data_IF_330728637168
#
_entry.id   IF_330728637168
#
_cell.length_a   1.000
_cell.length_b   1.000
_cell.length_c   1.000
_cell.angle_alpha   90.00
_cell.angle_beta   90.00
_cell.angle_gamma   90.00
#
_symmetry.space_group_name_H-M   'P 1'
#
loop_
_entity.id
_entity.type
_entity.pdbx_description
1 polymer ?
#
# COMPACT_ATOMS: atom_id res chain seq x y z
N UNK A 1 -3.91 -55.40 56.27
CA UNK A 1 -5.20 -55.01 55.20
C UNK A 1 -4.77 -53.08 55.03
N UNK A 2 -3.43 -52.64 54.07
CA UNK A 2 -3.55 -51.37 54.36
C UNK A 2 -3.98 -50.59 52.88
N UNK A 3 -4.68 -50.35 53.09
CA UNK A 3 -5.29 -49.52 51.74
C UNK A 3 -4.42 -48.15 51.19
N UNK A 4 -3.97 -48.29 50.12
CA UNK A 4 -3.35 -47.13 49.71
C UNK A 4 -4.08 -46.31 48.82
N UNK A 5 -4.00 -44.63 49.37
CA UNK A 5 -4.90 -44.26 48.50
C UNK A 5 -4.06 -43.26 47.76
N UNK A 6 -4.02 -43.03 45.83
CA UNK A 6 -3.65 -42.91 44.76
C UNK A 6 -3.75 -41.19 44.58
N UNK A 7 -2.83 -40.48 44.61
CA UNK A 7 -3.43 -38.78 44.44
C UNK A 7 -3.64 -38.43 42.92
N UNK A 8 -4.65 -38.26 42.51
CA UNK A 8 -5.42 -38.03 41.00
C UNK A 8 -4.35 -36.23 40.97
N UNK A 9 -3.53 -36.48 39.89
CA UNK A 9 -2.72 -35.49 39.24
C UNK A 9 -3.83 -35.14 38.80
N UNK A 10 -3.94 -33.82 38.91
CA UNK A 10 -4.98 -33.11 38.15
C UNK A 10 -4.02 -31.67 36.64
N UNK A 11 -4.64 -32.71 35.84
CA UNK A 11 -3.71 -32.25 34.07
C UNK A 11 -4.08 -30.65 33.81
N UNK A 12 -3.41 -29.65 34.13
CA UNK A 12 -3.98 -28.29 34.42
C UNK A 12 -3.82 -27.84 32.53
N UNK A 13 -4.43 -28.15 31.89
CA UNK A 13 -4.48 -27.84 30.35
C UNK A 13 -4.12 -26.59 30.38
N UNK A 14 -3.24 -25.90 30.05
CA UNK A 14 -3.19 -24.49 30.14
C UNK A 14 -3.04 -24.32 28.24
N UNK A 15 -4.61 -23.85 27.95
CA UNK A 15 -5.22 -23.18 27.10
C UNK A 15 -4.08 -22.07 26.32
N UNK A 16 -3.16 -22.25 26.27
CA UNK A 16 -2.33 -20.70 25.08
C UNK A 16 -3.63 -20.23 23.71
N UNK A 17 -4.18 -19.66 24.19
CA UNK A 17 -4.80 -18.89 23.29
C UNK A 17 -4.00 -18.04 22.21
N UNK A 18 -3.56 -18.76 21.13
CA UNK A 18 -2.58 -17.56 19.97
C UNK A 18 -3.60 -16.32 20.17
N UNK A 19 -3.27 -15.48 20.65
CA UNK A 19 -3.52 -14.37 19.94
C UNK A 19 -3.46 -13.88 19.31
N UNK A 20 -4.57 -13.63 17.87
CA UNK A 20 -4.36 -13.85 16.54
C UNK A 20 -3.69 -11.88 16.89
N UNK A 21 -2.84 -11.53 16.44
CA UNK A 21 -1.94 -10.62 15.67
C UNK A 21 -3.06 -9.54 15.47
N UNK A 22 -3.23 -8.32 15.89
CA UNK A 22 -4.55 -7.73 15.20
C UNK A 22 -4.30 -6.60 14.11
N UNK A 23 -4.33 -6.78 13.15
CA UNK A 23 -4.30 -5.75 12.03
C UNK A 23 -5.37 -5.04 11.99
N UNK A 24 -4.81 -3.06 12.13
CA UNK A 24 -5.74 -2.37 12.43
C UNK A 24 -5.65 -1.28 11.12
N UNK A 25 -6.43 -1.33 10.44
CA UNK A 25 -6.35 -0.42 9.09
C UNK A 25 -7.41 0.99 9.10
N UNK A 26 -6.74 1.72 8.96
CA UNK A 26 -6.97 3.07 8.90
C UNK A 26 -6.99 4.02 7.17
N UNK A 27 -8.35 3.98 6.34
CA UNK A 27 -8.17 4.76 5.54
C UNK A 27 -8.69 5.56 5.69
N UNK A 28 -7.29 7.22 5.05
CA UNK A 28 -8.27 8.12 5.28
C UNK A 28 -8.87 8.66 3.80
N UNK A 29 -9.70 10.07 3.56
CA UNK A 29 -10.21 10.43 2.06
C UNK A 29 -8.95 10.86 1.83
N UNK A 30 -9.28 10.78 -0.03
CA UNK A 30 -8.86 11.07 -0.83
C UNK A 30 -8.24 12.69 -0.49
N UNK A 31 -7.35 12.92 -0.60
CA UNK A 31 -7.00 14.63 -1.12
C UNK A 31 -6.65 15.06 -2.44
N UNK A 32 -7.46 15.93 -3.00
CA UNK A 32 -7.20 16.53 -4.43
C UNK A 32 -6.93 17.68 -4.56
N UNK A 33 -5.64 18.04 -4.92
CA UNK A 33 -5.10 19.57 -5.65
C UNK A 33 -5.07 19.78 -6.74
N UNK A 34 -6.05 21.17 -7.37
CA UNK A 34 -5.87 21.42 -8.88
C UNK A 34 -4.76 22.62 -8.68
N UNK A 35 -3.93 22.43 -9.60
CA UNK A 35 -2.79 23.58 -10.04
C UNK A 35 -3.15 23.89 -11.34
N UNK A 36 -3.13 25.16 -11.50
CA UNK A 36 -2.54 25.73 -13.47
C UNK A 36 -1.07 26.14 -13.63
N UNK A 37 -0.51 25.68 -14.81
CA UNK A 37 0.32 26.06 -14.61
C UNK A 37 0.32 26.98 -16.34
N UNK A 38 1.70 27.30 -16.68
CA UNK A 38 1.90 28.35 -17.99
C UNK A 38 2.79 27.05 -18.63
N UNK A 39 2.10 26.75 -20.01
CA UNK A 39 2.97 26.19 -20.61
C UNK A 39 4.37 26.48 -21.27
N UNK A 40 4.45 27.56 -21.49
CA UNK A 40 5.79 28.20 -21.36
C UNK A 40 6.75 28.26 -20.48
N UNK A 41 6.13 28.07 -19.01
CA UNK A 41 7.22 28.06 -18.22
C UNK A 41 6.74 27.33 -16.72
N UNK A 42 6.71 26.13 -17.10
CA UNK A 42 6.24 25.23 -15.70
C UNK A 42 6.99 25.27 -15.08
N UNK A 43 5.92 25.29 -13.79
CA UNK A 43 6.70 24.89 -12.41
C UNK A 43 7.53 24.01 -11.69
N UNK A 44 8.82 24.10 -11.82
CA UNK A 44 9.66 23.31 -11.09
C UNK A 44 9.32 21.98 -10.66
N UNK A 45 8.28 21.88 -10.28
CA UNK A 45 7.87 20.71 -9.11
C UNK A 45 6.77 20.35 -9.73
N UNK A 46 6.42 20.43 -10.97
CA UNK A 46 5.36 19.79 -11.85
C UNK A 46 6.35 18.50 -12.45
N UNK A 47 5.52 17.57 -12.77
CA UNK A 47 6.31 16.33 -13.50
C UNK A 47 6.37 16.97 -14.78
N UNK A 48 7.19 16.51 -15.27
CA UNK A 48 8.12 16.00 -17.10
C UNK A 48 6.54 15.65 -18.07
N UNK A 49 5.56 16.49 -18.59
CA UNK A 49 5.47 15.95 -19.89
C UNK A 49 5.44 15.15 -20.42
N UNK A 50 5.30 14.31 -21.21
CA UNK A 50 6.05 13.58 -22.37
C UNK A 50 5.09 13.67 -23.49
N UNK A 51 4.89 14.64 -24.63
CA UNK A 51 4.27 14.47 -25.52
C UNK A 51 3.41 12.65 -25.77
N UNK A 52 2.01 12.61 -26.26
CA UNK A 52 1.52 14.03 -26.25
C UNK A 52 0.89 14.70 -25.25
N UNK A 53 0.63 14.39 -24.32
CA UNK A 53 0.43 14.91 -23.11
C UNK A 53 0.55 16.57 -22.89
N UNK A 54 -0.54 16.82 -22.20
CA UNK A 54 -1.00 18.58 -22.14
C UNK A 54 -0.89 18.75 -20.59
N UNK A 55 -1.58 17.86 -20.33
CA UNK A 55 -1.70 18.43 -18.79
C UNK A 55 -1.27 16.94 -17.64
N UNK A 56 -1.20 16.95 -16.76
CA UNK A 56 -1.09 14.99 -16.05
C UNK A 56 -1.79 15.43 -14.32
N UNK A 57 -2.69 14.34 -14.15
CA UNK A 57 -2.98 13.93 -12.74
C UNK A 57 -2.01 13.02 -12.30
N UNK A 58 -1.15 13.56 -11.24
CA UNK A 58 -0.10 12.46 -10.26
C UNK A 58 -1.00 12.31 -9.21
N UNK A 59 -0.93 10.75 -8.64
CA UNK A 59 -1.36 9.96 -7.98
C UNK A 59 -0.68 9.35 -6.92
N UNK A 60 -0.51 9.62 -6.05
CA UNK A 60 0.44 9.11 -4.68
C UNK A 60 -0.47 8.32 -4.01
N UNK A 61 -0.20 6.98 -3.48
CA UNK A 61 -0.69 6.40 -3.03
C UNK A 61 0.02 6.02 -1.88
N UNK A 62 -0.15 6.83 -1.02
CA UNK A 62 0.50 6.73 0.52
C UNK A 62 0.43 5.56 1.60
N UNK A 63 1.23 5.16 2.36
CA UNK A 63 0.79 4.47 3.62
C UNK A 63 1.70 4.91 4.70
N UNK A 64 1.84 4.44 5.96
CA UNK A 64 2.66 4.41 7.02
C UNK A 64 1.98 3.27 7.98
N UNK A 65 2.64 2.49 9.06
CA UNK A 65 2.26 1.54 9.65
C UNK A 65 3.04 1.83 11.34
N UNK A 66 2.15 1.37 12.37
CA UNK A 66 3.11 1.51 13.55
C UNK A 66 2.95 -0.37 14.30
N UNK A 67 3.73 -0.62 14.10
CA UNK A 67 4.47 -2.17 14.70
C UNK A 67 4.12 -1.69 16.30
N UNK A 68 3.45 -2.95 16.22
CA UNK A 68 3.65 -3.94 18.03
C UNK A 68 4.62 -5.04 18.19
N UNK A 69 5.71 -4.99 18.71
CA UNK A 69 6.23 -6.27 18.38
C UNK A 69 7.04 -6.59 19.65
N UNK A 70 7.77 -7.39 20.22
CA UNK A 70 8.49 -7.69 21.15
C UNK A 70 9.77 -7.99 20.44
N UNK A 71 10.81 -7.76 21.62
CA UNK A 71 12.62 -8.02 20.87
C UNK A 71 12.67 -9.46 21.50
N UNK A 72 12.78 -10.32 20.57
CA UNK A 72 13.21 -11.78 20.74
C UNK A 72 14.41 -11.88 20.96
N UNK A 73 15.69 -11.53 20.28
CA UNK A 73 17.23 -11.44 20.90
C UNK A 73 17.97 -10.25 20.31
N UNK A 74 18.80 -9.59 21.10
CA UNK A 74 20.00 -9.07 20.24
C UNK A 74 21.38 -9.37 20.74
N UNK A 75 22.18 -9.45 19.72
CA UNK A 75 23.73 -10.04 20.04
C UNK A 75 24.89 -8.78 19.54
N UNK A 76 25.61 -8.97 19.74
CA UNK A 76 27.50 -8.41 19.28
C UNK A 76 27.98 -9.08 18.45
N UNK A 77 28.52 -9.11 17.29
CA UNK A 77 28.77 -9.55 16.08
C UNK A 77 30.21 -9.32 16.57
N UNK A 78 31.76 -10.37 16.25
CA UNK A 78 32.58 -10.30 16.39
C UNK A 78 33.39 -8.77 15.18
N UNK A 79 32.46 -8.42 14.59
CA UNK A 79 32.84 -7.07 14.24
C UNK A 79 31.88 -5.90 14.84
N UNK A 80 31.75 -5.89 15.76
CA UNK A 80 31.44 -4.70 16.67
C UNK A 80 30.32 -4.41 16.50
N UNK A 81 29.37 -4.36 15.84
CA UNK A 81 28.38 -4.80 14.92
C UNK A 81 27.28 -5.29 16.30
N UNK A 82 25.24 -4.66 16.34
CA UNK A 82 25.00 -5.06 16.93
C UNK A 82 23.95 -5.59 16.20
N UNK A 83 23.17 -7.30 16.24
CA UNK A 83 22.12 -7.38 15.73
C UNK A 83 20.93 -7.39 16.96
N UNK A 84 19.44 -7.49 16.19
CA UNK A 84 18.71 -7.48 16.86
C UNK A 84 17.46 -8.12 16.06
N UNK A 85 16.92 -8.97 17.17
CA UNK A 85 15.44 -9.43 15.92
C UNK A 85 14.42 -9.48 17.00
N UNK A 86 12.95 -8.84 16.07
CA UNK A 86 12.14 -8.26 16.71
C UNK A 86 10.77 -9.74 16.29
N UNK A 87 9.88 -9.59 16.72
CA UNK A 87 8.77 -10.33 15.97
C UNK A 87 7.34 -9.62 16.12
N UNK A 88 6.86 -9.59 15.32
CA UNK A 88 5.34 -8.80 15.00
C UNK A 88 4.46 -9.05 15.96
N UNK A 89 3.71 -8.53 17.06
CA UNK A 89 2.52 -9.01 17.04
C UNK A 89 1.57 -8.46 17.13
N UNK A 90 1.49 -7.44 15.92
CA UNK A 90 -0.03 -6.49 15.50
C UNK A 90 0.50 -5.19 14.61
N UNK A 91 0.04 -5.26 13.91
CA UNK A 91 0.37 -3.71 13.11
C UNK A 91 -0.71 -2.87 12.99
N UNK A 92 -0.59 -1.04 13.29
CA UNK A 92 -1.66 -0.74 13.05
C UNK A 92 -1.16 0.15 11.41
N UNK A 93 -2.12 0.03 10.35
CA UNK A 93 -1.59 0.80 8.99
C UNK A 93 -2.59 1.64 8.88
N UNK A 94 -1.89 2.62 8.14
CA UNK A 94 -2.33 3.89 7.78
C UNK A 94 -2.26 4.40 6.20
N UNK A 95 -3.24 4.50 5.52
CA UNK A 95 -3.02 4.50 4.19
C UNK A 95 -3.98 5.54 3.41
N UNK A 96 -3.16 6.35 2.65
CA UNK A 96 -4.03 7.81 1.83
C UNK A 96 -3.76 7.82 0.24
N UNK A 97 -4.34 8.70 0.10
CA UNK A 97 -4.69 9.17 -1.76
C UNK A 97 -4.20 10.52 -1.91
N UNK A 98 -2.96 10.92 -2.21
CA UNK A 98 -2.88 12.30 -2.58
C UNK A 98 -3.48 12.33 -3.91
N UNK A 99 -3.56 13.64 -4.67
CA UNK A 99 -3.40 13.92 -6.33
C UNK A 99 -3.20 15.12 -6.54
N UNK A 100 -2.79 15.39 -7.45
CA UNK A 100 -2.72 16.57 -7.72
C UNK A 100 -2.60 16.97 -9.45
N UNK A 101 -3.72 17.47 -9.94
CA UNK A 101 -4.32 17.58 -11.42
C UNK A 101 -3.63 19.09 -11.46
N UNK A 102 -2.36 19.26 -13.08
CA UNK A 102 -1.85 19.94 -13.20
C UNK A 102 -2.94 20.34 -14.66
N UNK A 103 -3.28 21.13 -14.69
CA UNK A 103 -3.86 22.12 -16.21
C UNK A 103 -3.11 23.04 -16.76
N UNK A 104 -3.04 23.27 -17.60
CA UNK A 104 -2.73 24.83 -18.63
C UNK A 104 -3.72 25.77 -18.34
N UNK A 105 -3.14 26.91 -18.47
CA UNK A 105 -4.16 28.04 -17.71
C UNK A 105 -5.21 27.94 -19.23
N UNK A 106 -5.26 27.68 -19.90
CA UNK A 106 -6.43 27.69 -21.11
C UNK A 106 -6.35 26.31 -21.31
N UNK A 107 -6.53 25.28 -20.62
CA UNK A 107 -7.07 23.97 -20.68
C UNK A 107 -8.33 23.57 -21.32
N UNK A 108 -8.02 23.18 -22.38
CA UNK A 108 -9.65 22.59 -23.07
C UNK A 108 -10.64 22.23 -22.24
N UNK A 109 -12.20 22.27 -22.74
CA UNK A 109 -12.88 21.64 -21.76
C UNK A 109 -12.51 19.81 -21.50
N UNK A 110 -12.70 19.45 -22.91
CA UNK A 110 -12.29 17.91 -23.46
C UNK A 110 -10.81 17.73 -22.30
N UNK A 111 -9.59 18.56 -22.03
CA UNK A 111 -8.10 18.28 -21.37
C UNK A 111 -8.96 18.25 -20.27
N UNK A 112 -9.18 18.94 -19.68
CA UNK A 112 -10.07 18.66 -18.40
C UNK A 112 -11.18 17.84 -18.07
N UNK A 113 -11.60 17.25 -18.50
CA UNK A 113 -12.38 16.30 -18.39
C UNK A 113 -11.93 14.45 -18.33
N UNK A 114 -10.76 14.65 -19.28
CA UNK A 114 -9.55 13.54 -19.26
C UNK A 114 -8.82 13.34 -17.59
N UNK A 115 -8.21 14.82 -17.37
CA UNK A 115 -7.71 14.63 -16.14
C UNK A 115 -8.73 14.23 -14.96
N UNK A 116 -9.99 14.70 -15.30
CA UNK A 116 -11.13 14.48 -14.29
C UNK A 116 -11.37 13.01 -14.47
N UNK A 117 -11.06 12.15 -15.36
CA UNK A 117 -11.11 11.12 -15.64
C UNK A 117 -10.08 9.85 -15.32
N UNK A 118 -8.84 10.38 -14.97
CA UNK A 118 -7.51 10.08 -14.36
C UNK A 118 -7.91 9.90 -12.85
N UNK A 119 -8.25 11.16 -12.29
CA UNK A 119 -8.86 11.79 -10.85
C UNK A 119 -9.67 10.50 -10.43
N UNK A 120 -10.73 10.59 -11.43
CA UNK A 120 -11.87 9.38 -10.74
C UNK A 120 -11.49 7.91 -10.58
N UNK A 121 -10.71 7.73 -11.92
CA UNK A 121 -10.27 6.62 -11.69
C UNK A 121 -9.30 5.95 -10.42
N UNK A 122 -8.15 7.06 -9.83
CA UNK A 122 -7.65 6.83 -8.89
C UNK A 122 -8.06 6.87 -7.49
N UNK A 123 -9.54 8.08 -7.20
CA UNK A 123 -10.30 7.88 -6.04
C UNK A 123 -10.98 5.65 -5.84
N UNK A 124 -10.97 5.64 -7.48
CA UNK A 124 -12.09 4.36 -7.07
C UNK A 124 -11.41 2.92 -7.10
N UNK A 125 -10.19 3.25 -7.42
CA UNK A 125 -9.31 2.32 -7.12
C UNK A 125 -8.47 1.84 -6.22
N UNK A 126 -8.62 3.61 -5.08
CA UNK A 126 -8.13 3.57 -4.12
C UNK A 126 -9.50 2.99 -2.66
N UNK A 127 -10.22 3.75 -3.32
CA UNK A 127 -11.53 2.94 -2.29
C UNK A 127 -12.17 1.30 -2.13
N UNK A 128 -11.50 0.93 -3.51
CA UNK A 128 -12.06 -0.50 -4.12
C UNK A 128 -11.17 -1.32 -3.36
N UNK A 129 -9.78 -0.55 -3.05
CA UNK A 129 -8.54 -1.49 -3.13
C UNK A 129 -7.69 -1.33 -1.68
N UNK A 130 -7.62 -0.17 -1.44
CA UNK A 130 -6.53 0.27 -0.50
C UNK A 130 -6.50 -0.57 0.99
N UNK A 131 -8.24 -0.54 1.55
CA UNK A 131 -8.49 -1.38 2.54
C UNK A 131 -7.82 -3.03 2.69
N UNK A 132 -8.50 -3.69 1.54
CA UNK A 132 -7.91 -4.83 1.31
C UNK A 132 -6.05 -4.96 1.47
N UNK A 133 -5.53 -4.06 0.39
CA UNK A 133 -4.51 -4.34 0.43
C UNK A 133 -3.59 -4.07 2.16
N UNK A 134 -3.98 -3.52 2.51
CA UNK A 134 -3.39 -2.89 3.47
C UNK A 134 -3.32 -3.94 4.61
N UNK A 135 -4.93 -4.61 4.95
CA UNK A 135 -5.03 -5.96 5.79
C UNK A 135 -4.25 -7.09 5.32
N UNK A 136 -4.13 -6.94 4.11
CA UNK A 136 -3.30 -8.23 3.33
C UNK A 136 -1.57 -8.29 3.71
N UNK A 137 -1.36 -6.76 3.59
CA UNK A 137 -0.12 -6.58 4.04
C UNK A 137 0.09 -6.81 5.23
N UNK A 138 -0.78 -6.47 5.86
CA UNK A 138 -0.36 -6.39 7.64
C UNK A 138 -0.38 -7.31 8.25
N UNK A 139 -1.52 -8.36 7.86
CA UNK A 139 -1.25 -9.61 8.15
C UNK A 139 -0.64 -11.00 7.83
N UNK A 140 0.29 -10.57 7.02
CA UNK A 140 1.82 -11.16 6.43
C UNK A 140 2.89 -11.22 7.25
N UNK A 141 2.51 -9.48 8.13
CA UNK A 141 3.73 -9.12 8.81
C UNK A 141 3.43 -10.43 10.24
N UNK A 142 2.66 -10.48 10.55
CA UNK A 142 1.65 -10.87 11.96
C UNK A 142 2.03 -12.24 11.98
N UNK A 143 3.02 -12.43 13.14
CA UNK A 143 4.04 -13.43 13.68
C UNK A 143 5.23 -13.49 13.19
N UNK A 144 5.79 -13.08 12.12
CA UNK A 144 6.84 -12.56 11.44
C UNK A 144 8.14 -12.13 12.55
N UNK A 145 9.43 -12.46 11.98
CA UNK A 145 10.27 -11.68 12.69
C UNK A 145 10.95 -11.25 11.38
N UNK A 146 12.23 -10.53 11.96
CA UNK A 146 12.61 -9.16 11.26
C UNK A 146 14.16 -9.17 11.77
N UNK A 147 14.90 -9.24 11.48
CA UNK A 147 16.43 -9.18 11.74
C UNK A 147 17.01 -7.95 11.03
N UNK A 148 17.36 -6.83 12.03
CA UNK A 148 18.42 -5.79 11.69
C UNK A 148 19.57 -5.48 12.24
N UNK A 149 20.36 -4.38 11.55
CA UNK A 149 21.77 -4.65 12.54
C UNK A 149 22.50 -3.47 12.69
N UNK A 150 23.35 -2.78 13.20
CA UNK A 150 23.50 -1.56 13.44
C UNK A 150 24.56 -1.05 14.46
N UNK A 151 25.50 -0.45 14.57
CA UNK A 151 26.32 -0.14 15.77
C UNK A 151 26.20 -0.01 16.96
N UNK A 152 24.65 0.04 17.58
CA UNK A 152 24.42 -0.11 18.75
C UNK A 152 23.36 -1.24 18.48
N UNK A 153 22.57 -1.76 19.46
CA UNK A 153 21.65 -2.18 20.16
C UNK A 153 20.28 -1.45 19.23
N UNK A 154 20.09 -0.47 19.66
CA UNK A 154 18.58 0.41 19.68
C UNK A 154 18.63 0.48 18.06
N UNK A 155 20.19 0.84 17.36
CA UNK A 155 20.38 0.98 15.83
C UNK A 155 19.82 0.10 14.92
N UNK A 156 20.45 -1.38 15.41
CA UNK A 156 19.99 -2.94 15.24
C UNK A 156 18.20 -2.81 15.21
N UNK A 157 17.39 -2.49 16.27
CA UNK A 157 16.41 -2.68 16.47
C UNK A 157 15.68 -1.61 15.30
N UNK A 158 15.85 -0.40 15.34
CA UNK A 158 15.27 0.25 14.24
C UNK A 158 15.58 -0.62 12.94
N UNK A 159 16.60 -1.20 12.39
CA UNK A 159 16.71 -1.31 11.25
C UNK A 159 15.75 -2.88 11.11
N UNK A 160 15.42 -3.63 11.80
CA UNK A 160 14.95 -4.37 11.62
C UNK A 160 13.25 -3.72 11.69
N UNK A 161 12.77 -2.89 12.34
CA UNK A 161 11.55 -2.21 12.10
C UNK A 161 11.26 -1.50 10.57
N UNK A 162 12.58 -0.79 10.38
CA UNK A 162 12.41 -0.30 9.17
C UNK A 162 12.66 -1.21 7.56
N UNK A 163 12.77 -2.53 7.98
CA UNK A 163 12.54 -3.70 6.71
C UNK A 163 11.22 -4.40 6.90
N UNK A 164 11.07 -4.36 7.98
CA UNK A 164 8.78 -4.58 8.08
C UNK A 164 8.52 -3.28 7.53
N UNK A 165 8.79 -1.81 7.67
CA UNK A 165 7.85 -1.10 7.42
C UNK A 165 8.21 -1.60 5.63
N UNK A 166 8.98 -1.57 5.11
CA UNK A 166 9.37 -1.92 3.44
C UNK A 166 8.98 -2.72 2.95
N UNK A 167 8.53 -3.98 3.70
CA UNK A 167 8.00 -4.79 3.09
C UNK A 167 6.65 -4.85 3.07
N UNK A 168 5.81 -4.25 3.95
CA UNK A 168 4.37 -3.84 3.66
C UNK A 168 4.28 -2.64 3.04
N UNK A 169 5.07 -1.93 2.93
CA UNK A 169 4.81 -0.73 2.38
C UNK A 169 4.77 -1.23 0.48
N UNK A 170 6.42 -2.30 0.71
CA UNK A 170 5.61 -3.02 -1.18
C UNK A 170 4.64 -3.85 -1.08
N UNK A 171 4.52 -4.35 -0.45
CA UNK A 171 3.14 -5.33 -0.46
C UNK A 171 1.82 -4.53 -1.11
N UNK A 172 1.59 -3.20 -0.10
CA UNK A 172 0.55 -2.60 0.10
C UNK A 172 0.73 -1.59 -1.64
N UNK A 173 1.76 -1.06 -2.23
CA UNK A 173 1.97 -0.65 -3.26
C UNK A 173 1.80 -1.40 -4.25
N UNK A 174 1.74 -2.84 -4.40
CA UNK A 174 1.93 -3.58 -5.27
C UNK A 174 0.59 -3.99 -5.80
N UNK A 175 0.13 -4.01 -4.73
CA UNK A 175 -1.77 -4.36 -4.76
C UNK A 175 -2.49 -3.00 -4.72
N UNK A 176 -1.88 -1.62 -5.05
CA UNK A 176 -2.56 -0.27 -5.01
C UNK A 176 -2.08 0.03 -6.27
N UNK A 177 -0.86 1.38 -6.18
CA UNK A 177 -0.63 1.87 -7.08
C UNK A 177 0.08 1.54 -8.42
N UNK A 178 0.79 0.05 -8.42
CA UNK A 178 0.90 -0.91 -9.58
C UNK A 178 -0.75 -0.95 -10.16
N UNK A 179 -1.76 -1.49 -9.87
CA UNK A 179 -2.68 -1.97 -10.56
C UNK A 179 -3.15 -0.75 -11.05
N UNK A 180 -3.61 0.24 -9.86
CA UNK A 180 -3.75 1.88 -10.26
C UNK A 180 -2.66 2.53 -11.79
N UNK A 181 -1.44 2.42 -11.45
CA UNK A 181 -0.90 2.80 -13.19
C UNK A 181 -1.14 2.04 -14.44
N UNK A 182 -1.18 0.52 -14.08
CA UNK A 182 -2.05 0.38 -15.30
C UNK A 182 -3.19 0.39 -15.94
N UNK A 183 -3.93 0.50 -15.12
CA UNK A 183 -5.67 1.13 -15.46
C UNK A 183 -5.43 2.07 -15.98
N UNK A 184 -4.50 3.14 -15.37
CA UNK A 184 -4.36 4.34 -15.91
C UNK A 184 -3.60 4.53 -17.64
N UNK A 185 -3.17 3.76 -17.74
CA UNK A 185 -2.44 3.37 -18.61
C UNK A 185 -3.37 3.12 -19.92
N UNK A 186 -4.08 2.31 -19.56
CA UNK A 186 -5.56 1.47 -20.26
C UNK A 186 -5.89 2.69 -21.17
N UNK A 187 -6.54 3.60 -20.06
CA UNK A 187 -7.20 4.68 -20.15
C UNK A 187 -7.09 5.93 -20.77
N UNK A 188 -5.45 6.29 -20.96
CA UNK A 188 -4.86 6.51 -21.80
C UNK A 188 -5.07 5.84 -23.43
N UNK A 189 -4.61 5.26 -23.30
CA UNK A 189 -4.63 4.86 -24.79
C UNK A 189 -5.53 4.65 -25.03
N UNK A 190 -6.93 4.12 -24.71
CA UNK A 190 -8.40 4.00 -25.05
C UNK A 190 -8.99 5.22 -25.69
N UNK A 191 -8.86 6.63 -24.41
CA UNK A 191 -8.78 7.89 -24.80
C UNK A 191 -7.90 8.76 -25.89
N UNK A 192 -6.97 7.66 -26.06
CA UNK A 192 -5.63 8.42 -27.09
C UNK A 192 -5.22 9.80 -26.15
N UNK A 193 -4.87 9.88 -24.95
CA UNK A 193 -5.05 10.85 -24.28
C UNK A 193 -5.51 12.50 -24.22
N UNK A 194 -6.61 11.26 -23.98
CA UNK A 194 -8.31 12.70 -24.38
C UNK A 194 -8.21 13.00 -25.81
N UNK A 195 -8.28 12.64 -26.69
CA UNK A 195 -8.55 13.19 -28.16
C UNK A 195 -9.66 12.52 -28.39
N UNK A 196 -9.61 11.20 -28.69
CA UNK A 196 -11.11 10.11 -28.66
C UNK A 196 -12.14 10.73 -28.37
N UNK A 197 -13.06 10.73 -29.29
CA UNK A 197 -14.78 10.87 -28.67
C UNK A 197 -15.73 10.05 -27.53
N UNK A 198 -14.46 8.70 -27.29
CA UNK A 198 -15.71 8.60 -25.86
C UNK A 198 -15.78 8.95 -24.87
N UNK A 199 -16.90 9.23 -24.04
CA UNK A 199 -16.86 9.34 -23.41
C UNK A 199 -16.37 8.79 -21.52
N UNK A 200 -15.61 9.92 -20.73
CA UNK A 200 -14.74 9.51 -19.84
C UNK A 200 -15.30 8.56 -19.12
N UNK A 201 -16.79 8.21 -18.60
CA UNK A 201 -17.14 7.13 -17.76
C UNK A 201 -17.21 6.04 -18.86
N UNK A 202 -17.20 5.92 -20.33
CA UNK A 202 -17.22 4.54 -20.95
C UNK A 202 -15.63 4.32 -21.20
N UNK A 203 -14.77 5.18 -21.09
CA UNK A 203 -13.53 4.95 -21.54
C UNK A 203 -12.79 4.14 -20.04
N UNK A 204 -13.31 5.19 -18.85
CA UNK A 204 -12.85 4.44 -17.62
C UNK A 204 -13.53 2.71 -17.31
N UNK A 205 -14.70 2.33 -17.61
CA UNK A 205 -15.35 1.33 -17.65
C UNK A 205 -14.09 0.19 -18.09
N UNK A 206 -13.92 0.76 -19.67
CA UNK A 206 -13.26 -0.18 -20.34
C UNK A 206 -12.05 -0.71 -19.99
N UNK A 207 -11.09 0.33 -19.51
CA UNK A 207 -10.14 0.40 -18.80
C UNK A 207 -10.17 -0.80 -17.77
N UNK A 208 -11.01 -0.45 -16.93
CA UNK A 208 -10.83 -1.41 -15.75
C UNK A 208 -11.53 -2.81 -16.26
N UNK A 209 -12.51 -2.94 -17.33
CA UNK A 209 -12.93 -4.18 -17.80
C UNK A 209 -11.96 -4.89 -18.36
N UNK A 210 -10.79 -4.15 -19.06
CA UNK A 210 -9.78 -4.84 -20.00
C UNK A 210 -8.62 -5.20 -18.96
N UNK A 211 -8.19 -4.36 -18.21
CA UNK A 211 -7.54 -5.11 -16.50
C UNK A 211 -7.75 -5.94 -16.23
N UNK A 212 -9.48 -6.22 -15.88
CA UNK A 212 -9.59 -7.50 -15.45
C UNK A 212 -9.93 -8.72 -15.93
N UNK A 213 -9.69 -8.55 -17.40
CA UNK A 213 -9.35 -9.80 -18.49
C UNK A 213 -8.35 -10.07 -18.35
N UNK A 214 -7.15 -9.20 -18.72
CA UNK A 214 -5.98 -8.99 -18.30
C UNK A 214 -5.22 -10.07 -17.25
N UNK A 215 -5.99 -9.89 -16.14
CA UNK A 215 -5.78 -9.92 -14.84
C UNK A 215 -6.58 -11.06 -14.20
N UNK A 216 -6.90 -11.68 -14.44
CA UNK A 216 -7.99 -13.12 -13.78
C UNK A 216 -7.79 -13.03 -12.48
N UNK A 217 -8.75 -12.69 -11.57
CA UNK A 217 -8.71 -13.35 -10.59
C UNK A 217 -8.35 -14.86 -10.36
N UNK A 218 -7.11 -15.45 -9.37
CA UNK A 218 -7.15 -17.17 -9.43
C UNK A 218 -8.17 -17.56 -8.85
N UNK A 219 -8.86 -18.12 -9.74
CA UNK A 219 -10.43 -19.30 -9.46
C UNK A 219 -9.31 -19.61 -8.17
N UNK A 220 -10.04 -19.11 -7.09
CA UNK A 220 -10.20 -20.22 -5.38
C UNK A 220 -10.90 -21.20 -5.87
N UNK A 221 -9.72 -22.35 -6.36
CA UNK A 221 -10.35 -23.64 -6.26
C UNK A 221 -10.33 -24.30 -4.62
N UNK A 222 -11.99 -24.38 -4.21
CA UNK A 222 -12.00 -24.69 -3.22
C UNK A 222 -11.67 -26.44 -2.76
#
# INVERSE_FOLDING_TARGET
MRSGVLPALALCSILCGSATAEVLVRASAATVHYQTFDPAKPPANMPRLTPPEAAVTVCGFGFSAEPHYNVISRGRGADGNWTATIGVTGVAVYVRLNLVVWLPKDASPKLKAHEEGHRKLDEMIYKKLADQAAHAAGAQMNGNTFTGAGPTAAKAEADAVRKMFQQVGNDYLAHTAAINEQINLLYDEITRHGTDPISEADAMKQAIDQYDRQHPAASSHD
#
